data_IF_939006218707
#
_entry.id   IF_939006218707
#
_cell.length_a   1.000
_cell.length_b   1.000
_cell.length_c   1.000
_cell.angle_alpha   90.00
_cell.angle_beta   90.00
_cell.angle_gamma   90.00
#
_symmetry.space_group_name_H-M   'P 1'
#
loop_
_entity.id
_entity.type
_entity.pdbx_description
1 polymer ?
#
# COMPACT_ATOMS: atom_id res chain seq x y z
N UNK A 1 15.23 21.82 -18.01
CA UNK A 1 15.32 21.16 -19.23
C UNK A 1 14.36 21.45 -20.44
N UNK A 2 12.92 21.81 -19.77
CA UNK A 2 11.52 21.90 -20.92
C UNK A 2 12.29 23.18 -21.64
N UNK A 3 12.32 24.01 -20.60
CA UNK A 3 12.98 25.48 -21.47
C UNK A 3 13.74 25.05 -22.69
N UNK A 4 14.87 24.42 -22.08
CA UNK A 4 16.07 24.76 -23.07
C UNK A 4 15.78 23.84 -23.76
N UNK A 5 15.15 22.40 -23.78
CA UNK A 5 15.01 22.14 -25.77
C UNK A 5 13.48 22.84 -25.90
N UNK A 6 12.56 23.20 -25.69
CA UNK A 6 11.75 23.83 -26.64
C UNK A 6 12.25 25.15 -27.01
N UNK A 7 13.52 25.55 -26.61
CA UNK A 7 14.13 26.97 -27.05
C UNK A 7 14.73 26.85 -28.21
N UNK A 8 15.44 25.12 -28.59
CA UNK A 8 16.48 24.89 -29.29
C UNK A 8 15.81 23.56 -30.60
N UNK A 9 14.42 22.98 -29.97
CA UNK A 9 13.96 22.17 -30.75
C UNK A 9 12.65 22.45 -30.96
N UNK A 10 11.73 23.46 -30.67
CA UNK A 10 10.09 23.33 -29.85
C UNK A 10 9.52 23.87 -31.52
N UNK A 11 9.88 24.12 -32.74
CA UNK A 11 9.61 24.11 -33.87
C UNK A 11 9.06 22.46 -34.39
N UNK A 12 10.21 21.71 -34.12
CA UNK A 12 9.29 20.28 -34.39
C UNK A 12 8.35 19.64 -33.68
N UNK A 13 8.88 19.84 -32.03
CA UNK A 13 7.80 19.07 -30.95
C UNK A 13 8.33 19.98 -29.50
N UNK A 14 6.99 20.16 -29.34
CA UNK A 14 6.42 20.98 -28.18
C UNK A 14 6.66 19.55 -26.82
N UNK A 15 7.85 20.16 -26.01
CA UNK A 15 7.43 19.15 -24.73
C UNK A 15 6.55 20.16 -23.82
N UNK A 16 5.72 19.94 -23.29
CA UNK A 16 4.78 19.89 -22.09
C UNK A 16 5.08 19.24 -20.41
N UNK A 17 5.52 20.18 -19.53
CA UNK A 17 5.17 19.58 -18.37
C UNK A 17 3.58 19.50 -17.95
N UNK A 18 3.87 18.35 -16.84
CA UNK A 18 2.57 17.51 -16.71
C UNK A 18 2.41 17.83 -15.45
N UNK A 19 1.73 18.97 -15.36
CA UNK A 19 1.71 19.75 -13.77
C UNK A 19 0.64 18.90 -12.78
N UNK A 20 0.11 17.71 -13.32
CA UNK A 20 -0.61 16.26 -12.29
C UNK A 20 0.28 15.65 -11.46
N UNK A 21 1.80 15.53 -12.17
CA UNK A 21 2.61 14.69 -10.84
C UNK A 21 3.61 15.85 -10.58
N UNK A 22 3.31 17.17 -10.63
CA UNK A 22 4.79 17.56 -9.36
C UNK A 22 4.83 17.24 -8.38
N UNK A 23 6.26 16.84 -8.41
CA UNK A 23 6.57 16.18 -6.71
C UNK A 23 6.73 17.28 -5.78
N UNK A 24 6.56 17.51 -4.30
CA UNK A 24 7.38 18.37 -3.59
C UNK A 24 7.64 17.55 -2.01
N UNK A 25 8.69 18.21 -1.41
CA UNK A 25 9.07 17.82 -0.24
C UNK A 25 9.65 18.72 0.65
N UNK A 26 8.85 18.62 1.95
CA UNK A 26 9.33 19.59 3.07
C UNK A 26 10.33 18.81 4.06
N UNK A 27 11.64 19.82 4.05
CA UNK A 27 12.50 18.95 4.66
C UNK A 27 12.82 19.36 6.15
N UNK A 28 11.30 18.62 6.83
CA UNK A 28 11.37 18.06 8.18
C UNK A 28 11.94 17.11 8.53
N UNK A 29 11.82 16.74 10.14
CA UNK A 29 12.49 15.37 10.62
C UNK A 29 11.35 14.89 11.69
N UNK A 30 10.36 14.27 10.74
CA UNK A 30 10.35 13.26 10.10
C UNK A 30 10.24 14.07 8.09
N UNK A 31 10.78 13.52 7.11
CA UNK A 31 10.54 14.60 6.01
C UNK A 31 8.88 14.00 5.74
N UNK A 32 8.36 15.01 4.62
CA UNK A 32 7.25 14.76 4.13
C UNK A 32 7.19 15.50 2.49
N UNK A 33 6.87 13.94 1.73
CA UNK A 33 7.13 14.13 0.32
C UNK A 33 5.41 13.46 -0.48
N UNK A 34 5.10 14.88 -1.29
CA UNK A 34 3.59 14.10 -2.22
C UNK A 34 3.76 14.66 -3.30
N UNK A 35 3.32 13.87 -4.16
CA UNK A 35 3.15 14.23 -5.64
C UNK A 35 1.28 13.65 -5.64
N UNK A 36 0.70 14.43 -6.61
CA UNK A 36 -0.85 14.71 -6.96
C UNK A 36 -1.72 15.28 -5.96
N UNK A 37 -3.09 14.04 -5.44
CA UNK A 37 -3.81 14.71 -4.91
C UNK A 37 -3.12 14.53 -3.69
N UNK A 38 -4.03 14.88 -1.96
CA UNK A 38 -4.44 14.61 -0.92
C UNK A 38 -5.40 14.49 -0.54
N UNK A 39 -6.16 13.76 0.59
CA UNK A 39 -7.22 13.47 0.75
C UNK A 39 -8.22 14.70 0.66
N UNK A 40 -7.32 16.22 1.14
CA UNK A 40 -8.37 17.38 1.29
C UNK A 40 -8.54 17.58 -0.07
N UNK A 41 -7.82 17.94 -0.97
CA UNK A 41 -8.12 18.06 -2.24
C UNK A 41 -8.59 17.48 -3.24
N UNK A 42 -8.80 16.30 -2.57
CA UNK A 42 -9.89 14.97 -3.48
C UNK A 42 -10.98 15.51 -2.73
N UNK A 43 -11.69 15.58 -1.96
CA UNK A 43 -12.66 16.18 -1.03
C UNK A 43 -13.20 17.66 -1.86
N UNK A 44 -12.12 18.24 -1.47
CA UNK A 44 -12.73 19.63 -2.52
C UNK A 44 -12.94 19.33 -3.87
N UNK A 45 -12.33 19.14 -4.25
CA UNK A 45 -12.78 18.70 -5.66
C UNK A 45 -13.72 17.76 -6.28
N UNK A 46 -14.43 16.89 -5.30
CA UNK A 46 -15.82 16.24 -5.28
C UNK A 46 -14.92 14.44 -6.22
N UNK A 47 -13.67 14.63 -6.09
CA UNK A 47 -12.96 13.04 -6.43
C UNK A 47 -13.24 12.00 -5.51
N UNK A 48 -14.07 11.06 -5.65
CA UNK A 48 -13.98 9.41 -5.24
C UNK A 48 -13.15 8.87 -5.11
N UNK A 49 -12.26 8.39 -3.61
CA UNK A 49 -10.81 7.69 -4.05
C UNK A 49 -11.04 6.47 -3.00
N UNK A 50 -10.18 5.34 -3.14
CA UNK A 50 -9.55 4.71 -1.88
C UNK A 50 -8.13 4.90 -1.39
N UNK A 51 -8.30 4.56 -0.02
CA UNK A 51 -6.81 4.98 0.89
C UNK A 51 -6.61 3.79 0.78
N UNK A 52 -4.95 3.84 1.06
CA UNK A 52 -4.61 2.80 1.29
C UNK A 52 -3.02 3.30 1.49
N UNK A 53 -2.70 2.68 3.35
CA UNK A 53 -1.61 3.01 3.94
C UNK A 53 -0.48 1.70 4.12
N UNK A 54 0.32 2.27 4.36
CA UNK A 54 1.69 1.44 5.03
C UNK A 54 2.57 2.16 6.26
N UNK A 55 2.63 1.68 7.21
CA UNK A 55 3.92 2.55 8.26
C UNK A 55 4.96 1.88 8.53
N UNK A 56 5.70 2.24 8.44
CA UNK A 56 7.54 2.42 8.18
C UNK A 56 7.78 0.99 9.70
N UNK A 57 7.06 1.20 10.76
CA UNK A 57 6.89 0.00 11.94
C UNK A 57 7.22 -1.36 11.80
N UNK A 58 6.90 -1.58 10.58
CA UNK A 58 6.96 -2.91 10.16
C UNK A 58 8.19 -3.49 8.74
N UNK A 59 8.76 -2.19 8.87
CA UNK A 59 9.74 -2.32 7.83
C UNK A 59 10.84 -2.38 8.37
N UNK A 60 11.72 -3.82 7.54
CA UNK A 60 13.23 -4.18 8.39
C UNK A 60 14.18 -3.09 8.50
N UNK A 61 14.32 -2.63 7.27
CA UNK A 61 15.34 -1.30 7.06
C UNK A 61 15.04 -0.38 8.16
N UNK A 62 14.09 0.27 8.16
CA UNK A 62 13.62 1.13 8.77
C UNK A 62 13.58 0.85 10.46
N UNK A 63 13.26 -0.12 10.84
CA UNK A 63 13.55 -0.63 12.23
C UNK A 63 15.09 -1.00 12.34
N UNK A 64 16.04 -1.53 11.39
CA UNK A 64 17.91 -1.28 11.61
C UNK A 64 17.67 -0.07 11.51
N UNK A 65 17.86 1.14 11.14
CA UNK A 65 18.30 2.16 11.29
C UNK A 65 17.54 3.20 12.24
N UNK A 66 16.70 2.33 13.07
CA UNK A 66 15.80 3.20 13.93
C UNK A 66 14.87 4.45 13.79
N UNK A 67 14.28 4.30 11.85
CA UNK A 67 13.91 5.34 12.00
C UNK A 67 12.16 5.24 11.49
N UNK A 68 11.68 4.28 12.33
CA UNK A 68 10.59 4.02 12.16
C UNK A 68 9.26 4.86 12.04
N UNK A 69 9.45 6.09 12.44
CA UNK A 69 8.19 7.31 12.39
C UNK A 69 7.92 7.49 10.99
N UNK A 70 7.32 7.03 10.35
CA UNK A 70 6.65 7.35 8.78
C UNK A 70 5.27 6.26 8.70
N UNK A 71 5.13 6.82 7.62
CA UNK A 71 3.80 6.38 6.76
C UNK A 71 3.96 6.72 5.23
N UNK A 72 3.59 5.59 4.01
CA UNK A 72 3.15 5.45 2.70
C UNK A 72 1.75 6.31 2.67
N UNK A 73 1.21 6.71 2.27
CA UNK A 73 -0.48 6.40 1.79
C UNK A 73 -0.52 7.25 0.52
N UNK A 74 -1.34 5.97 -0.19
CA UNK A 74 -1.81 6.52 -1.48
C UNK A 74 -3.24 6.43 -1.40
N UNK A 75 -3.66 6.91 -2.75
CA UNK A 75 -4.86 7.35 -3.24
C UNK A 75 -5.10 7.24 -4.22
N UNK A 76 -5.92 5.77 -4.65
CA UNK A 76 -6.66 5.37 -6.05
C UNK A 76 -7.79 5.53 -6.32
N UNK A 77 -7.97 5.61 -7.83
CA UNK A 77 -9.50 5.74 -8.19
C UNK A 77 -10.45 4.41 -7.45
N UNK A 78 -11.80 4.28 -7.26
CA UNK A 78 -12.40 3.31 -6.63
C UNK A 78 -12.13 2.07 -7.31
N UNK A 79 -11.73 0.65 -6.86
CA UNK A 79 -11.67 -0.78 -7.59
C UNK A 79 -10.72 -0.41 -8.73
N UNK A 80 -9.71 0.28 -8.68
CA UNK A 80 -8.61 0.22 -9.56
C UNK A 80 -7.42 0.69 -9.30
N UNK A 81 -6.72 0.56 -9.79
CA UNK A 81 -5.02 0.35 -8.74
C UNK A 81 -4.68 1.95 -9.82
N UNK A 82 -4.87 3.01 -10.54
CA UNK A 82 -4.68 4.06 -10.72
C UNK A 82 -4.53 5.04 -9.63
N UNK A 83 -3.00 5.62 -9.40
CA UNK A 83 -2.95 6.18 -8.58
C UNK A 83 -3.27 7.70 -8.89
N UNK A 84 -4.00 8.54 -7.89
CA UNK A 84 -4.32 9.48 -7.78
C UNK A 84 -3.72 10.51 -6.80
N UNK A 85 -3.01 10.12 -6.14
CA UNK A 85 -2.02 10.64 -5.44
C UNK A 85 -1.31 9.82 -4.06
N UNK A 86 -0.37 10.81 -3.69
CA UNK A 86 0.78 9.49 -2.90
C UNK A 86 1.41 10.80 -2.07
N UNK A 87 1.05 10.20 -0.47
CA UNK A 87 1.96 11.15 0.63
C UNK A 87 2.67 10.61 1.01
N UNK A 88 4.31 10.54 1.81
CA UNK A 88 5.24 9.92 2.08
C UNK A 88 5.53 10.50 3.47
N UNK A 89 5.55 10.22 4.53
CA UNK A 89 5.94 11.04 5.60
C UNK A 89 7.30 9.76 6.22
N UNK A 90 7.81 10.20 6.40
CA UNK A 90 9.38 9.78 7.22
C UNK A 90 11.00 9.61 6.51
N UNK A 91 11.56 9.06 7.08
CA UNK A 91 13.47 9.17 6.91
C UNK A 91 13.26 8.96 5.20
N UNK A 92 14.16 9.70 3.73
CA UNK A 92 13.84 9.76 2.93
C UNK A 92 12.59 10.04 1.94
N UNK A 93 12.07 10.69 2.38
CA UNK A 93 10.33 10.44 2.06
C UNK A 93 10.61 11.40 0.45
N UNK A 94 11.46 12.06 0.64
CA UNK A 94 12.01 12.84 -0.85
C UNK A 94 12.53 11.41 -1.58
N UNK A 95 13.03 10.98 -1.46
CA UNK A 95 13.95 9.84 -2.44
C UNK A 95 12.31 9.03 -2.75
N UNK A 96 11.92 8.34 -2.13
CA UNK A 96 11.11 7.50 -2.15
C UNK A 96 9.98 8.13 -3.12
N UNK A 97 9.86 8.88 -2.72
CA UNK A 97 8.18 9.63 -4.14
C UNK A 97 8.43 9.66 -5.25
N UNK A 98 9.61 9.49 -5.50
CA UNK A 98 9.95 9.35 -6.86
C UNK A 98 9.71 8.16 -7.72
N UNK A 99 9.51 7.16 -7.37
CA UNK A 99 8.70 6.25 -7.86
C UNK A 99 7.57 6.13 -8.49
N UNK A 100 6.49 6.72 -7.31
CA UNK A 100 5.28 6.84 -7.83
C UNK A 100 5.32 8.18 -8.54
N UNK A 101 6.34 9.22 -8.49
CA UNK A 101 6.13 10.37 -9.61
C UNK A 101 6.36 9.80 -11.28
N UNK A 102 7.16 8.72 -11.83
CA UNK A 102 7.22 7.86 -12.97
C UNK A 102 6.20 6.89 -12.66
N UNK A 103 5.57 5.93 -11.95
CA UNK A 103 4.29 5.32 -12.17
C UNK A 103 3.09 6.23 -12.64
N UNK A 104 2.84 7.49 -12.26
CA UNK A 104 2.09 7.69 -11.94
C UNK A 104 2.24 9.06 -13.58
N UNK A 105 3.55 9.77 -13.65
CA UNK A 105 3.37 9.92 -15.10
C UNK A 105 3.30 9.06 -16.34
N UNK A 106 3.74 8.34 -16.39
CA UNK A 106 3.24 7.21 -17.45
C UNK A 106 2.12 6.17 -17.04
N UNK A 107 1.51 6.53 -16.50
CA UNK A 107 0.22 5.89 -16.07
C UNK A 107 0.04 4.51 -15.31
N UNK A 108 0.93 4.35 -14.86
CA UNK A 108 1.49 2.89 -13.82
C UNK A 108 0.64 2.92 -12.52
N UNK A 109 -0.37 2.11 -12.65
CA UNK A 109 -0.88 1.69 -11.29
C UNK A 109 -0.08 0.88 -10.15
N UNK A 110 -0.53 0.84 -9.39
CA UNK A 110 -0.26 0.06 -7.87
C UNK A 110 0.27 -1.44 -8.70
N UNK A 111 -0.22 -2.26 -8.82
CA UNK A 111 -0.29 -3.30 -9.80
C UNK A 111 1.23 -3.72 -10.12
N UNK A 112 1.67 -2.47 -10.97
CA UNK A 112 3.25 -2.22 -11.28
C UNK A 112 3.89 -1.79 -10.80
N UNK A 113 3.93 -1.13 -9.72
CA UNK A 113 4.55 -1.27 -8.60
C UNK A 113 5.14 -2.09 -8.10
N UNK A 114 3.67 -3.15 -7.67
CA UNK A 114 3.97 -4.39 -6.67
C UNK A 114 5.03 -5.13 -7.90
N UNK A 115 4.79 -5.25 -8.72
CA UNK A 115 5.32 -6.06 -9.87
C UNK A 115 7.00 -5.92 -10.05
N UNK A 116 7.20 -4.53 -9.72
CA UNK A 116 8.85 -4.14 -9.69
C UNK A 116 9.06 -4.80 -8.69
N UNK A 117 10.67 -5.61 -8.32
CA UNK A 117 11.79 -5.80 -8.03
C UNK A 117 12.49 -4.82 -7.12
N UNK A 118 12.09 -4.77 -5.49
CA UNK A 118 12.93 -3.86 -4.72
C UNK A 118 14.01 -4.10 -4.53
N UNK A 119 14.49 -3.91 -3.77
CA UNK A 119 16.01 -4.18 -3.37
C UNK A 119 15.56 -4.49 -1.68
N UNK A 120 15.93 -5.33 -0.82
CA UNK A 120 16.08 -6.05 0.59
C UNK A 120 17.19 -5.63 1.04
N UNK A 121 17.47 -5.20 2.27
CA UNK A 121 16.41 -4.35 2.81
C UNK A 121 16.69 -2.71 2.00
N UNK A 122 15.63 -2.48 1.84
CA UNK A 122 15.50 -0.33 1.79
C UNK A 122 14.54 -0.16 2.53
N UNK A 123 14.58 1.46 3.11
CA UNK A 123 13.31 1.54 2.85
C UNK A 123 12.21 1.62 1.28
N UNK A 124 12.47 1.77 0.62
CA UNK A 124 11.68 1.44 -1.14
C UNK A 124 11.22 0.42 -0.80
N UNK A 125 11.48 -0.29 -0.29
CA UNK A 125 10.55 -1.24 -0.10
C UNK A 125 9.19 -1.00 0.37
N UNK A 126 8.64 0.18 1.11
CA UNK A 126 7.54 0.37 1.84
C UNK A 126 6.36 0.99 0.56
N UNK A 127 7.12 0.90 -1.02
CA UNK A 127 6.14 1.49 -1.92
C UNK A 127 5.75 -0.02 -2.67
N UNK A 128 6.83 -1.08 -2.68
CA UNK A 128 5.91 -2.31 -2.92
C UNK A 128 5.03 -2.89 -1.72
N UNK A 129 5.36 -2.34 -0.68
CA UNK A 129 4.22 -2.83 0.47
C UNK A 129 2.81 -2.60 0.61
N UNK A 130 2.83 -0.79 0.41
CA UNK A 130 1.03 -0.65 0.53
C UNK A 130 0.81 -0.81 -1.05
N UNK A 131 1.73 -1.56 -2.10
CA UNK A 131 0.59 -1.56 -3.59
C UNK A 131 0.50 -3.39 -2.84
N UNK A 132 0.84 -3.86 -2.16
CA UNK A 132 0.77 -5.14 -1.61
C UNK A 132 -0.58 -5.02 -0.70
N UNK A 133 -0.71 -4.13 -0.07
CA UNK A 133 -2.05 -3.91 0.61
C UNK A 133 -2.98 -3.92 -0.27
N UNK A 134 -2.99 -2.78 -0.73
CA UNK A 134 -4.15 -2.08 -1.69
C UNK A 134 -4.74 -4.19 -3.00
N UNK A 135 -3.49 -4.74 -3.18
CA UNK A 135 -3.50 -6.17 -3.68
C UNK A 135 -4.73 -7.05 -3.29
N UNK A 136 -4.19 -6.85 -1.73
CA UNK A 136 -4.46 -7.71 -0.70
C UNK A 136 -6.10 -7.14 -0.37
N UNK A 137 -6.60 -5.87 0.03
CA UNK A 137 -8.08 -5.46 -0.06
C UNK A 137 -8.45 -5.77 -1.33
N UNK A 138 -7.96 -6.13 -2.59
CA UNK A 138 -8.66 -6.29 -3.76
C UNK A 138 -8.57 -7.64 -4.20
N UNK A 139 -8.43 -8.54 -3.73
CA UNK A 139 -7.93 -9.85 -3.94
C UNK A 139 -9.75 -10.91 -4.55
N UNK A 140 -9.95 -11.45 -5.27
CA UNK A 140 -10.76 -11.93 -5.94
C UNK A 140 -11.36 -13.24 -5.05
N UNK A 141 -12.02 -13.27 -4.11
CA UNK A 141 -12.28 -13.80 -3.35
C UNK A 141 -12.80 -15.68 -4.24
N UNK A 142 -13.36 -14.74 -5.00
CA UNK A 142 -14.13 -16.23 -6.06
C UNK A 142 -12.69 -17.02 -6.52
N UNK A 143 -11.76 -16.56 -7.06
CA UNK A 143 -10.65 -16.73 -7.53
C UNK A 143 -9.72 -17.43 -6.65
N UNK A 144 -9.69 -16.83 -5.19
CA UNK A 144 -9.04 -17.10 -4.27
C UNK A 144 -9.48 -18.91 -4.08
N UNK A 145 -10.44 -18.91 -3.92
CA UNK A 145 -11.66 -20.15 -3.30
C UNK A 145 -11.37 -21.09 -4.19
N UNK A 146 -11.13 -21.02 -5.59
CA UNK A 146 -10.84 -21.68 -7.08
C UNK A 146 -9.91 -22.11 -6.78
N UNK A 147 -8.57 -20.99 -7.00
CA UNK A 147 -7.27 -21.60 -6.81
C UNK A 147 -6.91 -22.75 -5.58
N UNK A 148 -7.42 -22.20 -4.20
CA UNK A 148 -7.47 -23.56 -3.18
C UNK A 148 -8.35 -24.67 -3.30
N UNK A 149 -9.20 -24.82 -4.31
CA UNK A 149 -9.81 -26.01 -4.52
C UNK A 149 -9.16 -26.90 -5.70
N UNK A 150 -8.05 -26.13 -6.52
CA UNK A 150 -7.36 -26.67 -7.96
C UNK A 150 -6.21 -27.00 -7.26
N UNK A 151 -5.74 -26.21 -5.60
CA UNK A 151 -4.76 -26.84 -5.31
C UNK A 151 -4.87 -28.23 -4.31
N UNK A 152 -6.11 -27.74 -3.82
CA UNK A 152 -6.48 -29.48 -2.86
C UNK A 152 -6.66 -30.08 -3.67
N UNK A 153 -7.41 -30.64 -4.83
CA UNK A 153 -7.77 -31.10 -6.13
C UNK A 153 -6.09 -31.87 -6.33
N UNK A 154 -5.38 -30.90 -6.83
CA UNK A 154 -3.73 -31.07 -7.49
C UNK A 154 -2.88 -32.24 -6.46
N UNK A 155 -3.15 -31.74 -5.09
CA UNK A 155 -2.02 -32.18 -4.16
C UNK A 155 -2.70 -33.60 -3.32
N UNK A 156 -4.00 -34.25 -4.36
CA UNK A 156 -4.66 -35.85 -3.55
C UNK A 156 -4.99 -35.82 -2.27
N UNK A 157 -5.51 -36.45 -1.96
CA UNK A 157 -5.77 -36.61 -0.17
C UNK A 157 -4.94 -36.82 0.30
N UNK A 158 -4.79 -35.38 1.13
CA UNK A 158 -3.65 -35.05 2.30
C UNK A 158 -3.61 -36.27 3.25
N UNK A 159 -3.14 -37.26 3.70
CA UNK A 159 -2.76 -37.78 4.82
C UNK A 159 -3.15 -37.27 5.70
N UNK A 160 -4.04 -38.62 6.35
CA UNK A 160 -5.06 -37.86 7.55
C UNK A 160 -4.17 -37.73 8.86
N UNK A 161 -4.27 -36.56 9.12
CA UNK A 161 -3.35 -36.04 10.38
C UNK A 161 -3.77 -36.88 11.34
N UNK A 162 -2.43 -37.35 12.43
CA UNK A 162 -2.38 -38.13 13.43
C UNK A 162 -3.24 -37.50 14.49
N UNK A 163 -3.77 -38.39 15.19
CA UNK A 163 -4.54 -38.19 16.32
C UNK A 163 -4.42 -36.94 17.16
N UNK A 164 -2.90 -36.48 17.59
CA UNK A 164 -2.19 -35.50 18.26
C UNK A 164 -2.61 -34.13 17.29
N UNK A 165 -1.89 -34.18 15.57
CA UNK A 165 -2.36 -33.19 15.00
C UNK A 165 -4.20 -32.40 14.50
N UNK A 166 -4.54 -33.19 15.11
CA UNK A 166 -6.19 -33.25 15.38
C UNK A 166 -6.65 -32.66 16.58
N UNK A 167 -5.82 -32.69 17.49
CA UNK A 167 -5.76 -32.52 18.68
C UNK A 167 -5.39 -30.64 18.68
N UNK A 168 -4.13 -30.64 18.55
CA UNK A 168 -3.48 -29.56 18.18
C UNK A 168 -3.94 -28.66 17.43
N UNK A 169 -4.88 -28.99 15.89
CA UNK A 169 -5.32 -27.88 14.90
C UNK A 169 -7.17 -27.69 15.76
N UNK A 170 -7.80 -28.45 16.70
CA UNK A 170 -9.03 -28.05 17.74
C UNK A 170 -8.32 -27.19 18.39
N UNK A 171 -7.19 -27.54 19.37
CA UNK A 171 -6.81 -26.60 20.10
C UNK A 171 -6.48 -24.99 19.61
N UNK A 172 -5.65 -25.16 18.73
CA UNK A 172 -4.92 -23.72 18.38
C UNK A 172 -6.76 -22.80 17.77
N UNK A 173 -7.77 -23.15 17.10
CA UNK A 173 -8.74 -22.79 16.61
C UNK A 173 -9.89 -22.53 17.87
N UNK A 174 -9.90 -23.46 19.34
CA UNK A 174 -10.73 -22.89 20.13
C UNK A 174 -9.59 -21.35 20.67
N UNK A 175 -8.48 -21.28 20.77
CA UNK A 175 -7.92 -20.00 21.04
C UNK A 175 -7.82 -19.18 20.20
N UNK A 176 -8.27 -19.00 19.00
CA UNK A 176 -8.22 -18.27 18.08
C UNK A 176 -9.62 -17.61 17.99
N UNK A 177 -10.92 -18.64 18.30
CA UNK A 177 -12.23 -17.64 18.40
C UNK A 177 -11.92 -17.16 19.73
N UNK A 178 -11.37 -17.64 20.90
CA UNK A 178 -11.02 -17.13 21.96
C UNK A 178 -10.85 -15.42 21.97
N UNK A 179 -9.42 -15.94 21.21
CA UNK A 179 -9.06 -13.72 20.74
C UNK A 179 -10.07 -13.10 20.12
N UNK A 180 -10.91 -13.71 18.93
CA UNK A 180 -11.74 -13.08 18.35
C UNK A 180 -12.75 -12.66 18.74
N UNK A 181 -13.40 -13.49 19.60
CA UNK A 181 -14.54 -13.37 21.12
C UNK A 181 -13.68 -11.95 21.86
N UNK A 182 -12.80 -11.63 22.14
CA UNK A 182 -12.20 -10.98 23.42
C UNK A 182 -12.09 -10.04 22.70
N UNK A 183 -11.42 -9.45 21.27
CA UNK A 183 -11.39 -8.56 20.71
C UNK A 183 -12.83 -8.03 20.44
N UNK A 184 -13.82 -8.59 19.78
CA UNK A 184 -14.98 -8.05 19.89
C UNK A 184 -15.80 -7.84 21.12
N UNK A 185 -15.61 -7.98 22.06
CA UNK A 185 -15.82 -7.57 23.54
C UNK A 185 -15.76 -6.45 23.92
N UNK A 186 -14.04 -6.31 23.74
CA UNK A 186 -13.51 -4.76 23.52
C UNK A 186 -14.03 -4.45 22.94
N UNK A 187 -14.25 -4.15 21.69
CA UNK A 187 -14.85 -3.04 20.89
C UNK A 187 -16.06 -2.30 21.37
N UNK A 188 -17.04 -3.41 21.46
CA UNK A 188 -18.07 -2.99 22.14
C UNK A 188 -17.98 -2.32 22.96
N UNK A 189 -16.78 -2.82 24.50
CA UNK A 189 -17.25 -2.07 25.23
C UNK A 189 -16.47 -0.17 25.63
N UNK A 190 -15.97 0.10 24.00
CA UNK A 190 -14.97 0.99 23.86
C UNK A 190 -16.97 1.88 23.37
N UNK A 191 -17.44 0.86 22.20
CA UNK A 191 -18.76 2.12 21.72
C UNK A 191 -19.54 2.41 22.66
N UNK A 192 -19.73 1.61 23.87
CA UNK A 192 -20.78 1.88 24.81
C UNK A 192 -20.05 2.96 25.87
N UNK A 193 -18.53 3.28 26.12
CA UNK A 193 -18.20 4.80 26.44
C UNK A 193 -18.25 5.84 25.71
N UNK A 194 -18.18 5.68 24.68
CA UNK A 194 -17.72 7.12 23.42
C UNK A 194 -19.73 7.73 23.48
N UNK A 195 -20.29 7.18 23.50
CA UNK A 195 -22.34 7.40 23.93
C UNK A 195 -22.88 7.83 25.08
N UNK A 196 -21.65 8.08 26.15
CA UNK A 196 -21.99 9.22 27.07
C UNK A 196 -20.94 10.55 27.15
#
# INVERSE_FOLDING_TARGET
WYVAVNSLFGMFKKFKVDYRVIPWATFTDPEVARVGLNEQEAKEQEIEYEMTGYTFNELDRAIADEETAGFVKVLTKPGKDTILGVTIVGHHAGDLIAEFVLAMRHGLGLNKVLGTIHIYPTLNEANKYVAGEWKRNHAPEKLLNWSERFHRWRLGKQPKLTREERIAKRLKAKEAKKLSANKNSKKRKKRKKGKK
#
